data_IF_872197041349
#
_entry.id   IF_872197041349
#
_cell.length_a   1.000
_cell.length_b   1.000
_cell.length_c   1.000
_cell.angle_alpha   90.00
_cell.angle_beta   90.00
_cell.angle_gamma   90.00
#
_symmetry.space_group_name_H-M   'P 1'
#
loop_
_entity.id
_entity.type
_entity.pdbx_description
1 polymer ?
#
# COMPACT_ATOMS: atom_id res chain seq x y z
N UNK A 1 0.96 18.64 3.63
CA UNK A 1 -0.19 17.85 3.12
C UNK A 1 -0.61 17.45 5.18
N UNK A 2 -1.59 16.95 5.20
CA UNK A 2 -2.20 15.99 5.96
C UNK A 2 -2.18 14.52 6.00
N UNK A 3 -2.29 14.17 7.51
CA UNK A 3 -2.03 13.11 7.44
C UNK A 3 -2.98 12.45 6.67
N UNK A 4 -4.56 12.19 7.10
CA UNK A 4 -5.65 11.95 6.62
C UNK A 4 -5.82 11.83 4.70
N UNK A 5 -5.01 12.92 4.55
CA UNK A 5 -5.13 13.20 2.50
C UNK A 5 -4.10 12.33 2.25
N UNK A 6 -2.68 12.08 3.03
CA UNK A 6 -1.66 11.31 2.25
C UNK A 6 -2.27 9.67 2.34
N UNK A 7 -3.12 9.46 3.87
CA UNK A 7 -3.66 8.07 3.85
C UNK A 7 -4.49 7.91 2.24
N UNK A 8 -5.26 8.76 2.62
CA UNK A 8 -6.19 8.52 1.14
C UNK A 8 -5.87 8.47 -0.09
N UNK A 9 -4.63 9.36 -0.31
CA UNK A 9 -3.90 8.87 -1.20
C UNK A 9 -3.07 7.66 -1.83
N UNK A 10 -2.29 7.42 -0.34
CA UNK A 10 -1.56 5.75 -0.33
C UNK A 10 -2.80 4.62 -0.34
N UNK A 11 -4.35 4.94 -0.62
CA UNK A 11 -4.84 3.66 -0.82
C UNK A 11 -5.52 3.69 -2.15
N UNK A 12 -4.91 4.84 -3.01
CA UNK A 12 -4.95 4.64 -4.58
C UNK A 12 -4.03 4.12 -5.11
N UNK A 13 -3.11 4.61 -4.34
CA UNK A 13 -1.34 3.86 -4.74
C UNK A 13 -1.86 2.35 -4.44
N UNK A 14 -2.19 1.81 -3.71
CA UNK A 14 -2.40 0.67 -3.44
C UNK A 14 -3.39 0.14 -4.23
N UNK A 15 -4.38 0.79 -4.31
CA UNK A 15 -5.48 -0.12 -5.62
C UNK A 15 -4.93 -0.65 -6.50
N UNK A 16 -3.71 0.52 -6.85
CA UNK A 16 -3.53 0.44 -8.34
C UNK A 16 -3.02 -1.01 -8.16
N UNK A 17 -2.21 -1.85 -7.19
CA UNK A 17 -1.39 -2.89 -7.04
C UNK A 17 -2.62 -4.15 -8.27
N UNK A 18 -3.82 -4.08 -7.81
CA UNK A 18 -4.76 -5.01 -8.98
C UNK A 18 -4.84 -4.77 -10.34
N UNK A 19 -4.66 -3.57 -11.08
CA UNK A 19 -4.91 -3.46 -12.47
C UNK A 19 -3.39 -3.79 -13.24
N UNK A 20 -2.40 -3.32 -12.46
CA UNK A 20 -1.00 -3.76 -12.77
C UNK A 20 -0.72 -5.23 -12.82
N UNK A 21 -0.79 -5.78 -11.49
CA UNK A 21 -0.81 -7.37 -11.48
C UNK A 21 -1.40 -7.93 -12.99
N UNK A 22 -3.10 -7.40 -13.05
CA UNK A 22 -3.73 -7.85 -14.36
C UNK A 22 -3.52 -7.85 -15.25
N UNK A 23 -2.29 -7.07 -15.72
CA UNK A 23 -2.01 -6.11 -16.55
C UNK A 23 -0.96 -7.35 -17.06
N UNK A 24 -0.10 -7.36 -16.05
CA UNK A 24 0.99 -7.90 -16.29
C UNK A 24 0.76 -9.70 -16.16
N UNK A 25 -0.36 -9.94 -15.91
CA UNK A 25 -0.39 -11.60 -15.90
C UNK A 25 -0.90 -11.84 -17.31
N UNK A 26 -1.47 -10.33 -18.06
CA UNK A 26 -1.87 -10.79 -19.30
C UNK A 26 -0.77 -10.62 -20.23
N UNK A 27 0.31 -10.35 -19.76
CA UNK A 27 1.21 -10.26 -20.95
C UNK A 27 1.64 -8.99 -21.18
N UNK A 28 1.28 -7.97 -20.33
CA UNK A 28 1.83 -6.51 -20.42
C UNK A 28 2.90 -5.76 -19.65
N UNK A 29 3.73 -5.65 -20.21
CA UNK A 29 4.94 -5.03 -19.46
C UNK A 29 4.58 -3.18 -18.89
N UNK A 30 4.34 -3.51 -17.68
CA UNK A 30 3.86 -2.81 -16.74
C UNK A 30 5.14 -2.29 -15.82
N UNK A 31 5.90 -3.22 -15.47
CA UNK A 31 6.67 -2.47 -14.60
C UNK A 31 6.10 -2.79 -13.24
N UNK A 32 5.17 -3.68 -12.88
CA UNK A 32 5.08 -4.17 -11.57
C UNK A 32 6.07 -3.92 -10.51
N UNK A 33 7.33 -4.51 -10.89
CA UNK A 33 8.46 -4.70 -9.49
C UNK A 33 8.70 -3.25 -9.05
N UNK A 34 9.21 -2.44 -10.37
CA UNK A 34 9.25 -1.26 -9.77
C UNK A 34 8.39 -0.20 -9.19
N UNK A 35 6.97 -0.09 -9.77
CA UNK A 35 6.25 0.49 -8.76
C UNK A 35 5.96 0.14 -7.69
N UNK A 36 6.15 -1.33 -7.24
CA UNK A 36 5.95 -1.87 -5.79
C UNK A 36 7.13 -0.98 -5.42
N UNK A 37 8.47 -1.04 -5.68
CA UNK A 37 9.61 -0.49 -5.04
C UNK A 37 9.39 0.99 -4.73
N UNK A 38 9.12 1.74 -5.63
CA UNK A 38 8.43 3.04 -5.69
C UNK A 38 7.35 3.30 -4.41
N UNK A 39 6.58 2.84 -4.86
CA UNK A 39 5.40 2.24 -3.70
C UNK A 39 6.36 2.48 -2.22
N UNK A 40 7.01 1.20 -2.06
CA UNK A 40 7.44 1.16 -0.98
C UNK A 40 8.68 1.91 -0.14
N UNK A 41 8.90 2.62 -0.81
CA UNK A 41 10.17 3.56 -1.07
C UNK A 41 9.42 5.23 -0.33
N UNK A 42 8.22 5.39 -1.16
CA UNK A 42 6.82 6.27 -0.76
C UNK A 42 6.93 6.37 0.94
N UNK A 43 6.22 4.89 1.17
CA UNK A 43 5.80 4.41 2.63
C UNK A 43 7.31 4.70 3.47
N UNK A 44 7.96 4.50 3.46
CA UNK A 44 9.23 4.39 4.34
C UNK A 44 9.20 5.67 4.64
N UNK A 45 9.70 6.37 3.27
CA UNK A 45 9.89 8.16 3.59
C UNK A 45 9.03 9.12 3.91
N UNK A 46 7.67 8.50 4.21
CA UNK A 46 6.55 9.30 4.97
C UNK A 46 6.16 9.06 6.39
N UNK A 47 7.06 8.21 6.72
CA UNK A 47 7.60 7.96 7.95
C UNK A 47 8.55 9.06 8.52
N UNK A 48 8.90 10.05 7.87
CA UNK A 48 9.72 11.21 8.17
C UNK A 48 8.91 12.57 8.44
N UNK A 49 7.85 12.38 7.51
CA UNK A 49 7.29 13.37 7.29
C UNK A 49 6.01 13.44 8.50
N UNK A 50 5.37 12.04 8.47
CA UNK A 50 4.22 12.03 9.49
C UNK A 50 5.03 10.71 10.56
N UNK A 51 5.66 11.43 11.67
CA UNK A 51 6.37 10.60 12.64
C UNK A 51 5.51 9.72 13.37
N UNK A 52 4.34 10.12 13.95
CA UNK A 52 3.43 8.91 14.16
C UNK A 52 3.15 7.70 13.78
N UNK A 53 3.36 7.82 12.42
CA UNK A 53 3.42 6.36 11.23
C UNK A 53 4.65 5.69 11.67
N UNK A 54 5.53 6.30 11.97
CA UNK A 54 6.81 5.03 12.48
C UNK A 54 6.06 4.07 13.98
N UNK A 55 5.56 4.55 14.96
CA UNK A 55 5.41 3.77 15.78
C UNK A 55 4.07 3.18 15.89
N UNK A 56 3.47 3.06 14.29
CA UNK A 56 1.87 2.64 14.22
C UNK A 56 1.78 1.46 13.60
N UNK A 57 1.72 0.43 14.47
CA UNK A 57 1.61 -1.00 14.03
C UNK A 57 0.47 -1.47 12.81
N UNK A 58 -0.52 -0.69 12.73
CA UNK A 58 -1.66 -1.10 11.23
C UNK A 58 -0.77 -0.82 9.90
N UNK A 59 0.25 0.80 10.11
CA UNK A 59 0.77 1.27 9.37
C UNK A 59 2.40 0.25 8.57
N UNK A 60 2.98 -0.10 9.67
CA UNK A 60 4.11 -1.17 9.85
C UNK A 60 3.46 -2.23 8.89
N UNK A 61 1.94 -3.03 9.12
CA UNK A 61 1.53 -3.85 8.61
C UNK A 61 1.31 -4.54 7.19
N UNK A 62 1.13 -2.63 7.00
CA UNK A 62 0.87 -2.14 5.14
C UNK A 62 2.34 -2.36 4.78
N UNK A 63 2.88 -1.72 5.46
CA UNK A 63 4.33 -1.72 4.84
C UNK A 63 5.12 -3.20 4.53
N UNK A 64 4.81 -4.06 5.82
CA UNK A 64 5.56 -4.98 5.35
C UNK A 64 4.67 -6.38 4.49
N UNK A 65 3.22 -5.67 4.43
CA UNK A 65 2.81 -6.72 3.32
C UNK A 65 3.17 -6.35 1.97
N UNK A 66 3.54 -5.11 1.88
CA UNK A 66 3.68 -4.83 0.24
C UNK A 66 5.29 -4.94 0.14
N UNK A 67 6.19 -5.38 1.22
CA UNK A 67 7.67 -5.88 0.91
C UNK A 67 7.20 -7.25 0.92
N UNK A 68 6.43 -7.69 1.63
CA UNK A 68 6.45 -9.51 1.04
C UNK A 68 5.29 -9.59 -0.37
N UNK A 69 4.52 -8.85 -0.90
CA UNK A 69 4.30 -8.97 -2.13
C UNK A 69 5.12 -8.46 -2.89
N UNK A 70 6.44 -7.87 -2.92
CA UNK A 70 7.51 -7.54 -3.82
C UNK A 70 8.04 -8.65 -3.74
N UNK A 71 8.61 -9.72 -2.73
CA UNK A 71 9.63 -10.49 -2.90
C UNK A 71 9.12 -12.05 -3.09
N UNK A 72 7.77 -12.28 -3.24
CA UNK A 72 6.72 -13.51 -3.06
C UNK A 72 5.81 -13.85 -4.45
N UNK A 73 5.56 -14.45 -5.14
CA UNK A 73 4.38 -14.50 -5.71
C UNK A 73 3.44 -14.80 -5.45
N UNK A 74 2.32 -14.17 -5.94
CA UNK A 74 1.27 -14.55 -4.80
C UNK A 74 -0.11 -15.44 -6.52
N UNK A 75 -0.94 -16.07 -5.82
CA UNK A 75 -1.84 -15.86 -6.67
C UNK A 75 -2.98 -14.83 -7.12
N UNK A 76 -3.81 -14.76 -7.71
CA UNK A 76 -4.89 -13.85 -7.97
C UNK A 76 -5.46 -13.43 -6.85
N UNK A 77 -6.07 -14.44 -6.65
CA UNK A 77 -6.69 -14.59 -5.01
C UNK A 77 -6.44 -13.57 -4.22
N UNK A 78 -5.26 -14.35 -3.76
CA UNK A 78 -3.86 -14.20 -2.30
C UNK A 78 -3.65 -12.38 -2.86
N UNK A 79 -3.10 -12.46 -4.19
CA UNK A 79 -2.80 -10.69 -4.47
C UNK A 79 -4.00 -9.76 -4.15
N UNK A 80 -5.22 -9.99 -4.47
CA UNK A 80 -6.37 -9.59 -4.74
C UNK A 80 -7.33 -9.27 -3.19
N UNK A 81 -6.62 -10.23 -2.00
CA UNK A 81 -7.10 -10.07 -0.49
C UNK A 81 -6.45 -9.24 0.40
N UNK A 82 -4.94 -9.42 -0.36
CA UNK A 82 -4.23 -8.59 0.18
C UNK A 82 -3.95 -6.78 0.22
N UNK A 83 -4.33 -6.93 -1.28
CA UNK A 83 -4.60 -5.42 -1.76
C UNK A 83 -6.07 -4.62 -0.97
N UNK A 84 -6.90 -5.39 -0.78
CA UNK A 84 -8.13 -4.95 0.04
C UNK A 84 -7.91 -4.90 1.33
N UNK A 85 -7.00 -5.90 1.82
CA UNK A 85 -6.95 -6.15 3.57
C UNK A 85 -6.16 -4.59 3.68
N UNK A 86 -5.32 -4.33 2.91
CA UNK A 86 -4.53 -3.15 3.16
C UNK A 86 -4.83 -1.58 3.07
N UNK A 87 -5.98 -1.93 1.84
CA UNK A 87 -6.95 -0.53 1.71
C UNK A 87 -8.00 -0.23 3.19
N UNK A 88 -8.19 -1.99 3.44
CA UNK A 88 -9.43 -1.49 4.81
C UNK A 88 -8.43 -1.19 5.61
N UNK A 89 -7.27 -1.60 6.31
CA UNK A 89 -6.55 -1.16 7.14
C UNK A 89 -6.67 0.47 6.98
N UNK A 90 -5.89 1.34 5.90
CA UNK A 90 -5.31 2.52 5.69
C UNK A 90 -6.94 3.13 5.99
N UNK A 91 -8.01 2.86 5.41
CA UNK A 91 -9.03 3.06 5.48
C UNK A 91 -9.57 3.53 6.98
N UNK A 92 -9.27 2.33 7.79
CA UNK A 92 -9.54 2.31 8.97
C UNK A 92 -8.67 3.24 10.08
N UNK A 93 -7.72 4.00 9.68
CA UNK A 93 -6.44 4.70 9.91
C UNK A 93 -7.13 6.24 9.84
N UNK A 94 -7.24 6.21 8.66
CA UNK A 94 -7.87 7.40 7.57
C UNK A 94 -8.99 8.21 8.75
N UNK A 95 -10.11 7.00 9.00
CA UNK A 95 -11.39 7.63 10.38
C UNK A 95 -10.52 7.92 11.48
N UNK A 96 -9.80 7.03 12.17
CA UNK A 96 -9.17 7.38 13.07
C UNK A 96 -8.84 9.21 13.41
N UNK A 97 -7.91 9.13 12.13
CA UNK A 97 -7.57 10.70 11.95
C UNK A 97 -8.77 11.67 11.49
N UNK A 98 -9.85 11.58 11.73
CA UNK A 98 -10.99 12.35 11.53
C UNK A 98 -11.57 12.43 12.77
N UNK A 99 -11.47 12.04 13.73
CA UNK A 99 -12.04 11.70 14.82
C UNK A 99 -11.71 12.07 16.34
N UNK A 100 -10.27 13.17 15.75
CA UNK A 100 -9.37 13.85 16.28
C UNK A 100 -10.09 15.31 16.63
#
# INVERSE_FOLDING_TARGET
MELAAYLEQLEGGVFKLLPLWEDQDNGQDVHLDLYIQDLLDEMIGAQETFPSLAGNGHYIKVVNTVQYMAKHECSRSAWKRRVFGMMSTLNRMRGYCRDV
#
